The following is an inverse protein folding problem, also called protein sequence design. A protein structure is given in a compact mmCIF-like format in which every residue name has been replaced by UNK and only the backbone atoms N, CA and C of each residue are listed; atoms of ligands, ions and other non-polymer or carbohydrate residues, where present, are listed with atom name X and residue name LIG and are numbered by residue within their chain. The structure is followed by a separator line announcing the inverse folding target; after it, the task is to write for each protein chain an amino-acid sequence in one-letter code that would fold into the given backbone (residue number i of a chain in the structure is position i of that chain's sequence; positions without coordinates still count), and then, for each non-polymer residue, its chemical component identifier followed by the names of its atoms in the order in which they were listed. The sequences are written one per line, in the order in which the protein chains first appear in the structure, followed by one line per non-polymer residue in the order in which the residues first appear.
data_IF_155911703196
#
_entry.id   IF_155911703196
#
_cell.length_a   1.000
_cell.length_b   1.000
_cell.length_c   1.000
_cell.angle_alpha   90.00
_cell.angle_beta   90.00
_cell.angle_gamma   90.00
#
_symmetry.space_group_name_H-M   'P 1'
#
loop_
_entity.id
_entity.type
_entity.pdbx_description
1 polymer ?
#
# COMPACT_ATOMS: atom_id res chain seq x y z
N UNK A 1 -33.38 -51.79 58.75
CA UNK A 1 -33.68 -51.24 57.00
C UNK A 1 -34.66 -50.44 56.76
N UNK A 2 -34.22 -49.32 56.89
CA UNK A 2 -34.79 -47.48 55.66
C UNK A 2 -33.64 -46.96 55.06
N UNK A 3 -33.53 -47.39 53.63
CA UNK A 3 -33.03 -46.58 52.19
C UNK A 3 -33.86 -45.33 52.25
N UNK A 4 -33.11 -44.31 52.16
CA UNK A 4 -33.12 -42.86 51.38
C UNK A 4 -32.43 -43.42 49.65
N UNK A 5 -33.40 -43.27 48.80
CA UNK A 5 -33.86 -42.45 48.21
C UNK A 5 -32.36 -42.01 47.09
N UNK A 6 -32.53 -42.47 46.21
CA UNK A 6 -31.89 -41.74 44.47
C UNK A 6 -32.28 -41.09 43.81
N UNK A 7 -32.59 -39.96 44.55
CA UNK A 7 -33.47 -38.61 43.84
C UNK A 7 -32.13 -37.36 43.38
N UNK A 8 -31.03 -37.46 43.99
CA UNK A 8 -30.19 -36.19 44.04
C UNK A 8 -29.00 -36.54 43.29
N UNK A 9 -28.91 -37.23 42.52
CA UNK A 9 -27.71 -37.22 41.31
C UNK A 9 -27.39 -36.78 40.02
N UNK A 10 -28.30 -35.92 39.68
CA UNK A 10 -28.67 -35.66 38.04
C UNK A 10 -28.68 -34.07 38.03
N UNK A 11 -27.85 -33.40 38.69
CA UNK A 11 -28.03 -31.92 38.36
C UNK A 11 -26.61 -31.17 38.39
N UNK A 12 -25.26 -32.14 38.04
CA UNK A 12 -23.94 -31.79 37.80
C UNK A 12 -23.25 -32.18 37.12
N UNK A 13 -24.13 -32.62 35.42
CA UNK A 13 -23.12 -33.29 34.41
C UNK A 13 -24.03 -33.15 33.20
N UNK A 14 -24.44 -31.50 32.95
CA UNK A 14 -24.81 -30.82 31.82
C UNK A 14 -23.99 -29.60 31.58
N UNK A 15 -23.41 -29.28 32.80
CA UNK A 15 -22.50 -28.01 32.60
C UNK A 15 -20.89 -27.74 32.61
N UNK A 16 -20.55 -28.78 32.13
CA UNK A 16 -19.19 -29.06 31.60
C UNK A 16 -19.31 -29.29 29.91
N UNK A 17 -19.74 -29.22 29.41
CA UNK A 17 -19.72 -29.83 27.84
C UNK A 17 -20.20 -28.84 26.67
N UNK A 18 -20.25 -27.43 27.46
CA UNK A 18 -20.53 -26.21 26.50
C UNK A 18 -19.68 -25.28 26.59
N UNK A 19 -18.26 -25.83 27.02
CA UNK A 19 -17.01 -24.97 26.63
C UNK A 19 -16.32 -25.44 25.41
N UNK A 20 -17.04 -25.98 24.65
CA UNK A 20 -15.93 -26.63 23.53
C UNK A 20 -16.36 -25.69 22.02
N UNK A 21 -17.36 -24.75 21.85
CA UNK A 21 -17.70 -23.86 21.07
C UNK A 21 -16.89 -22.07 21.46
N UNK A 22 -16.40 -22.19 21.79
CA UNK A 22 -15.03 -20.97 21.51
C UNK A 22 -14.27 -20.53 20.53
N UNK A 23 -13.71 -20.82 19.29
CA UNK A 23 -12.46 -20.30 18.79
C UNK A 23 -11.86 -20.75 18.17
N UNK A 24 -12.46 -21.95 16.78
CA UNK A 24 -11.66 -21.69 15.75
C UNK A 24 -11.77 -20.91 14.98
N UNK A 25 -12.18 -19.53 15.01
CA UNK A 25 -11.82 -18.50 14.34
C UNK A 25 -10.56 -18.46 14.01
N UNK A 26 -9.89 -19.12 13.41
CA UNK A 26 -8.87 -18.84 12.50
C UNK A 26 -8.98 -17.40 12.52
N UNK A 27 -8.07 -16.68 13.27
CA UNK A 27 -7.60 -15.27 13.37
C UNK A 27 -6.18 -15.62 11.85
N UNK A 28 -6.73 -15.53 10.75
CA UNK A 28 -5.48 -15.58 9.99
C UNK A 28 -4.96 -14.48 9.94
N UNK A 29 -3.68 -14.71 10.73
CA UNK A 29 -2.77 -13.43 10.99
C UNK A 29 -2.69 -12.71 9.83
N UNK A 30 -3.17 -11.49 10.04
CA UNK A 30 -2.82 -10.41 8.91
C UNK A 30 -1.38 -10.17 9.04
N UNK A 31 -0.98 -11.04 7.69
CA UNK A 31 0.49 -10.44 7.60
C UNK A 31 0.26 -9.04 7.02
N UNK A 32 0.92 -8.10 7.97
CA UNK A 32 1.36 -7.10 7.58
C UNK A 32 2.04 -6.90 6.68
N UNK A 33 1.77 -6.61 5.17
CA UNK A 33 2.91 -5.78 4.42
C UNK A 33 4.20 -5.12 5.06
N UNK A 34 5.06 -5.36 4.76
CA UNK A 34 6.34 -4.78 5.36
C UNK A 34 7.27 -4.40 3.81
N UNK A 35 7.89 -3.67 3.58
CA UNK A 35 8.46 -3.30 2.34
C UNK A 35 9.34 -3.83 2.19
N UNK A 36 10.36 -4.42 1.54
CA UNK A 36 11.51 -5.03 1.47
C UNK A 36 12.40 -4.61 2.07
N UNK A 37 13.90 -5.31 2.08
CA UNK A 37 14.96 -4.32 2.70
C UNK A 37 15.66 -3.18 1.87
N UNK A 38 15.65 -3.54 0.56
CA UNK A 38 16.37 -2.85 -0.50
C UNK A 38 15.74 -1.74 -1.17
N UNK A 39 14.32 -1.71 -0.51
CA UNK A 39 13.27 -0.68 -0.63
C UNK A 39 11.98 -1.39 -2.30
N UNK A 40 10.86 -0.66 -2.28
CA UNK A 40 10.06 -1.30 -3.33
C UNK A 40 10.54 -0.90 -4.16
N UNK A 41 11.32 0.89 -4.76
CA UNK A 41 11.33 2.12 -5.76
C UNK A 41 13.39 1.11 -6.14
N UNK A 42 13.05 0.19 -7.23
CA UNK A 42 14.51 -0.03 -7.16
C UNK A 42 15.30 0.43 -8.47
N UNK A 43 15.10 0.92 -9.06
CA UNK A 43 15.53 2.11 -10.24
C UNK A 43 14.62 3.61 -10.44
N UNK A 44 15.29 3.95 -11.48
CA UNK A 44 14.94 5.29 -12.40
C UNK A 44 14.01 5.03 -13.06
N UNK A 45 13.64 3.76 -13.80
CA UNK A 45 12.42 3.58 -14.51
C UNK A 45 11.15 3.06 -13.84
N UNK A 46 11.38 2.85 -12.91
CA UNK A 46 10.59 1.96 -11.55
C UNK A 46 9.75 3.69 -10.78
N UNK A 47 11.04 4.41 -11.00
CA UNK A 47 10.57 5.53 -9.83
C UNK A 47 9.54 6.21 -10.91
N UNK A 48 9.67 6.47 -12.26
CA UNK A 48 9.02 7.45 -13.44
C UNK A 48 7.93 6.91 -13.65
N UNK A 49 7.70 5.74 -13.35
CA UNK A 49 6.43 4.60 -13.63
C UNK A 49 5.10 5.05 -12.87
N UNK A 50 5.96 4.86 -11.32
CA UNK A 50 5.07 5.45 -10.31
C UNK A 50 4.53 6.69 -10.31
N UNK A 51 5.48 7.94 -10.36
CA UNK A 51 5.47 8.78 -10.75
C UNK A 51 4.11 9.51 -11.99
N UNK A 52 4.13 8.93 -13.19
CA UNK A 52 3.17 9.05 -14.09
C UNK A 52 2.01 8.50 -13.91
N UNK A 53 1.75 7.55 -13.18
CA UNK A 53 0.57 6.85 -12.69
C UNK A 53 0.16 7.73 -11.42
N UNK A 54 1.05 8.76 -11.35
CA UNK A 54 0.10 9.41 -9.89
C UNK A 54 -0.07 10.43 -10.71
N UNK A 55 0.33 10.95 -11.63
CA UNK A 55 0.24 12.36 -12.73
C UNK A 55 -1.40 12.13 -13.57
N UNK A 56 -1.72 10.71 -13.81
CA UNK A 56 -2.53 10.11 -14.59
C UNK A 56 -3.71 10.17 -13.21
N UNK A 57 -3.42 10.00 -12.78
CA UNK A 57 -4.79 9.76 -11.44
C UNK A 57 -5.37 11.28 -11.62
N UNK A 58 -4.54 11.82 -11.14
CA UNK A 58 -4.64 13.45 -10.87
C UNK A 58 -5.71 14.27 -12.81
N UNK A 59 -4.29 13.52 -13.77
CA UNK A 59 -5.17 14.47 -14.52
C UNK A 59 -6.05 13.39 -15.75
N UNK A 60 -7.16 12.50 -15.54
CA UNK A 60 -7.52 12.33 -16.28
C UNK A 60 -7.85 12.31 -17.94
N UNK A 61 -8.06 13.41 -18.18
CA UNK A 61 -8.00 14.14 -19.25
C UNK A 61 -6.92 13.73 -20.63
N UNK A 62 -5.56 13.70 -19.79
CA UNK A 62 -4.95 13.36 -20.45
C UNK A 62 -4.50 12.47 -21.45
N UNK A 63 -4.25 12.86 -22.78
CA UNK A 63 -4.15 11.69 -23.55
C UNK A 63 -3.06 10.60 -23.09
N UNK A 64 -3.40 9.48 -23.37
CA UNK A 64 -2.32 8.19 -22.96
C UNK A 64 -0.94 7.86 -24.13
N UNK A 65 0.28 9.06 -23.84
CA UNK A 65 1.25 8.87 -24.70
C UNK A 65 2.04 7.54 -24.77
N UNK A 66 2.85 6.68 -25.22
CA UNK A 66 3.20 5.55 -25.46
C UNK A 66 4.90 5.64 -24.18
N UNK A 67 4.86 4.42 -23.85
CA UNK A 67 5.85 4.13 -22.39
C UNK A 67 7.36 5.16 -22.70
N UNK A 68 8.00 4.97 -23.86
CA UNK A 68 8.53 5.43 -24.28
C UNK A 68 8.90 7.31 -24.42
N UNK A 69 7.67 7.46 -25.11
CA UNK A 69 7.71 9.14 -24.93
C UNK A 69 7.47 9.85 -23.25
N UNK A 70 7.08 8.80 -22.04
CA UNK A 70 6.85 9.36 -21.00
C UNK A 70 8.14 9.37 -20.45
N UNK A 71 9.03 8.16 -20.66
CA UNK A 71 10.41 7.83 -20.03
C UNK A 71 11.16 9.13 -20.67
N UNK A 72 11.42 9.49 -22.22
CA UNK A 72 11.99 10.44 -23.04
C UNK A 72 11.65 11.90 -21.89
N UNK A 73 10.37 12.02 -21.47
CA UNK A 73 10.32 13.42 -20.85
C UNK A 73 10.48 13.68 -19.56
N UNK A 74 10.80 12.85 -18.76
CA UNK A 74 10.87 12.73 -17.08
C UNK A 74 12.12 12.08 -17.14
N UNK A 75 12.66 12.85 -15.96
CA UNK A 75 13.71 12.50 -15.22
C UNK A 75 13.77 11.86 -13.64
N UNK A 76 14.14 11.28 -13.25
CA UNK A 76 14.34 11.04 -11.80
C UNK A 76 15.61 10.25 -11.15
N UNK A 77 16.28 10.84 -10.16
CA UNK A 77 17.16 10.76 -9.17
C UNK A 77 16.73 10.78 -8.21
N UNK A 78 18.05 9.61 -7.18
CA UNK A 78 17.94 9.32 -6.18
C UNK A 78 18.67 10.47 -5.21
N UNK A 79 18.13 10.70 -4.01
CA UNK A 79 18.69 11.39 -3.15
C UNK A 79 18.68 10.31 -1.54
N UNK A 80 19.34 9.90 -1.47
CA UNK A 80 19.63 9.38 -0.31
C UNK A 80 17.66 8.13 -0.68
N UNK A 81 17.21 8.52 0.38
CA UNK A 81 15.52 6.95 0.64
C UNK A 81 14.68 8.27 0.29
N UNK A 82 15.04 9.17 -0.78
CA UNK A 82 13.96 9.65 -1.52
C UNK A 82 14.40 10.02 -3.39
N UNK A 83 13.33 9.67 -3.99
CA UNK A 83 13.35 9.56 -5.27
C UNK A 83 12.67 11.05 -6.05
N UNK A 84 13.31 11.58 -6.45
CA UNK A 84 12.93 13.12 -6.99
C UNK A 84 12.78 12.89 -8.39
N UNK A 85 11.65 12.76 -9.11
CA UNK A 85 10.78 12.87 -10.26
C UNK A 85 10.45 13.81 -10.87
N UNK A 86 11.48 14.38 -12.06
CA UNK A 86 10.44 15.49 -12.39
C UNK A 86 10.13 15.73 -14.16
N UNK A 87 9.27 15.94 -14.27
CA UNK A 87 9.07 16.36 -15.65
C UNK A 87 10.03 17.47 -16.39
N UNK A 88 10.83 17.07 -17.54
CA UNK A 88 11.78 18.46 -18.31
C UNK A 88 10.59 19.17 -18.46
N UNK A 89 11.68 20.66 -18.25
CA UNK A 89 10.84 22.08 -18.63
C UNK A 89 10.49 21.89 -20.09
N UNK A 90 9.22 22.56 -20.02
CA UNK A 90 8.85 22.95 -20.96
C UNK A 90 9.66 24.27 -21.67
N UNK A 91 9.67 24.19 -23.40
CA UNK A 91 9.99 25.00 -23.78
C UNK A 91 9.76 26.88 -23.59
N UNK A 92 10.16 27.28 -23.57
CA UNK A 92 9.95 28.49 -23.11
C UNK A 92 8.70 29.19 -24.16
N UNK A 93 7.55 29.93 -23.08
CA UNK A 93 6.08 30.05 -24.16
C UNK A 93 5.48 29.36 -24.10
N UNK A 94 5.73 27.76 -23.28
CA UNK A 94 5.06 26.86 -23.74
C UNK A 94 3.42 26.91 -22.58
N UNK A 95 2.31 26.48 -22.88
CA UNK A 95 1.21 26.53 -21.84
C UNK A 95 1.14 25.31 -21.16
N UNK A 96 1.55 25.07 -19.79
CA UNK A 96 1.41 23.99 -19.33
C UNK A 96 2.25 24.12 -18.13
N UNK A 97 2.19 23.74 -16.69
CA UNK A 97 2.72 23.31 -15.74
C UNK A 97 3.60 21.94 -15.62
N UNK A 98 4.78 21.97 -15.03
CA UNK A 98 5.64 20.62 -15.07
C UNK A 98 4.89 20.15 -13.73
N UNK A 99 5.78 19.23 -13.22
CA UNK A 99 5.32 18.24 -12.32
C UNK A 99 6.56 17.70 -11.55
N UNK A 100 7.03 18.11 -10.39
CA UNK A 100 7.77 17.36 -9.36
C UNK A 100 7.24 16.28 -8.26
N UNK A 101 7.74 14.97 -8.29
CA UNK A 101 6.97 14.43 -7.57
C UNK A 101 8.35 13.25 -6.61
N UNK A 102 8.54 13.38 -5.28
CA UNK A 102 9.12 13.03 -4.25
C UNK A 102 8.70 11.85 -3.91
N UNK A 103 9.21 10.28 -3.92
CA UNK A 103 9.03 9.06 -3.80
C UNK A 103 9.46 8.71 -2.34
N UNK A 104 9.06 7.83 -1.32
CA UNK A 104 10.10 7.40 -0.44
C UNK A 104 10.62 6.14 -1.72
N UNK A 105 11.98 5.74 -1.58
CA UNK A 105 12.32 4.38 -1.84
C UNK A 105 12.08 2.98 -1.27
N UNK A 106 11.64 3.39 -0.09
CA UNK A 106 11.91 2.50 0.61
C UNK A 106 10.16 1.48 0.70
N UNK A 107 9.07 2.44 0.61
CA UNK A 107 7.93 1.50 0.62
C UNK A 107 7.07 2.33 -0.66
N UNK A 108 7.36 3.33 -1.40
CA UNK A 108 7.14 3.71 -2.44
C UNK A 108 5.92 4.90 -2.14
N UNK A 109 5.80 5.27 -0.80
CA UNK A 109 5.12 6.28 -0.54
C UNK A 109 5.22 7.62 -1.26
N UNK A 110 4.00 8.54 -1.67
CA UNK A 110 4.38 9.98 -2.21
C UNK A 110 4.89 10.79 -0.68
N UNK A 111 5.63 11.44 -0.98
CA UNK A 111 6.38 12.37 0.35
C UNK A 111 5.82 13.27 -0.23
N UNK A 112 6.06 13.95 -1.29
CA UNK A 112 5.49 15.59 -2.15
C UNK A 112 5.12 15.70 -3.10
N UNK A 113 4.58 16.26 -4.09
CA UNK A 113 4.10 17.07 -5.46
C UNK A 113 4.06 18.07 -5.50
N UNK A 114 4.93 18.86 -6.26
CA UNK A 114 4.78 20.16 -6.62
C UNK A 114 4.62 20.53 -8.66
N UNK A 115 3.71 21.10 -8.82
CA UNK A 115 3.63 21.65 -10.03
C UNK A 115 4.42 22.92 -9.94
N UNK A 116 5.05 22.81 -10.96
CA UNK A 116 6.10 23.92 -11.48
C UNK A 116 5.47 24.46 -12.76
N UNK A 117 5.75 25.83 -13.06
CA UNK A 117 5.01 26.71 -14.38
C UNK A 117 6.41 26.98 -14.99
#
# INVERSE_FOLDING_TARGET
MKTPSAKMMYVSMALFTSLFLFANCEAREKTWWSPPPEGVIRDKVAAISIARAIYFSMNPSLEKSSEKVWQDGMNAERHGDIWKVQQKALPAGSLGGGLEIDLDAKDGRVVQIIFTQ
#
